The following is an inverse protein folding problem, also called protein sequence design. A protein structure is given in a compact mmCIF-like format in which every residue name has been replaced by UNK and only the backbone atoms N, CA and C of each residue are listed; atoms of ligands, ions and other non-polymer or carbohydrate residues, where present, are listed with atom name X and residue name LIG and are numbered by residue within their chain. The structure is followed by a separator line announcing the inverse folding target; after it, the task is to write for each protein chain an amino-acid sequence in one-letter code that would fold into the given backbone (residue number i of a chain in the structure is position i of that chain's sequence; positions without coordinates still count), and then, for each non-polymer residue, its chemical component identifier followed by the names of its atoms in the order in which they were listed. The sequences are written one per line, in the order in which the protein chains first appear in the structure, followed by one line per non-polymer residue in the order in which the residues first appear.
data_IF_088575087469
#
_entry.id   IF_088575087469
#
_cell.length_a   1.000
_cell.length_b   1.000
_cell.length_c   1.000
_cell.angle_alpha   90.00
_cell.angle_beta   90.00
_cell.angle_gamma   90.00
#
_symmetry.space_group_name_H-M   'P 1'
#
loop_
_entity.id
_entity.type
_entity.pdbx_description
1 polymer ?
#
# COMPACT_ATOMS: atom_id res chain seq x y z
N UNK A 1 -13.78 -24.24 9.79
CA UNK A 1 -13.45 -22.64 8.91
C UNK A 1 -11.63 -23.39 8.88
N UNK A 2 -11.76 -23.56 7.33
CA UNK A 2 -10.20 -24.01 7.31
C UNK A 2 -9.05 -22.84 7.43
N UNK A 3 -7.62 -22.95 7.86
CA UNK A 3 -6.44 -21.89 8.19
C UNK A 3 -5.66 -22.19 7.58
N UNK A 4 -5.07 -20.74 6.38
CA UNK A 4 -4.60 -21.16 5.73
C UNK A 4 -2.88 -20.21 6.89
N UNK A 5 -2.19 -21.33 6.45
CA UNK A 5 -0.34 -21.34 7.05
C UNK A 5 0.66 -20.62 6.35
N UNK A 6 1.26 -19.67 6.99
CA UNK A 6 2.63 -19.33 6.14
C UNK A 6 1.97 -18.04 5.11
N UNK A 7 0.73 -17.80 5.55
CA UNK A 7 0.61 -16.31 4.54
C UNK A 7 1.34 -14.88 4.66
N UNK A 8 2.26 -14.95 5.86
CA UNK A 8 3.12 -13.77 5.86
C UNK A 8 4.02 -13.58 5.36
N UNK A 9 4.79 -14.79 4.96
CA UNK A 9 5.83 -14.87 4.01
C UNK A 9 5.80 -14.63 2.67
N UNK A 10 4.76 -14.79 1.79
CA UNK A 10 3.73 -14.29 0.68
C UNK A 10 3.71 -13.06 0.64
N UNK A 11 2.68 -12.61 1.51
CA UNK A 11 2.28 -11.23 1.58
C UNK A 11 3.47 -10.37 1.19
N UNK A 12 4.25 -10.88 1.97
CA UNK A 12 5.50 -9.74 2.20
C UNK A 12 7.03 -9.80 1.11
N UNK A 13 6.51 -10.68 0.12
CA UNK A 13 7.25 -11.42 -0.61
C UNK A 13 7.54 -10.28 -2.13
N UNK A 14 8.90 -9.81 -2.43
CA UNK A 14 9.30 -9.00 -3.35
C UNK A 14 8.02 -9.05 -4.25
N UNK A 15 7.79 -10.00 -5.00
CA UNK A 15 7.24 -10.16 -6.49
C UNK A 15 5.74 -9.30 -6.00
N UNK A 16 4.86 -10.23 -4.59
CA UNK A 16 3.59 -10.12 -4.17
C UNK A 16 3.77 -8.55 -3.87
N UNK A 17 4.63 -7.18 -3.24
CA UNK A 17 4.61 -6.35 -3.33
C UNK A 17 4.93 -5.27 -4.27
N UNK A 18 5.67 -6.00 -5.30
CA UNK A 18 5.44 -5.51 -6.75
C UNK A 18 4.29 -5.17 -7.42
N UNK A 19 3.92 -6.44 -7.38
CA UNK A 19 2.48 -6.39 -7.73
C UNK A 19 0.90 -5.63 -7.36
N UNK A 20 1.17 -5.46 -5.92
CA UNK A 20 0.49 -4.70 -5.19
C UNK A 20 0.49 -3.13 -5.62
N UNK A 21 2.20 -2.58 -5.47
CA UNK A 21 1.94 -1.58 -5.97
C UNK A 21 1.66 -1.12 -7.33
N UNK A 22 1.79 -1.75 -8.27
CA UNK A 22 1.16 -1.92 -9.93
C UNK A 22 -0.08 -2.01 -9.78
N UNK A 23 -1.17 -2.20 -9.16
CA UNK A 23 -2.20 -2.45 -8.51
C UNK A 23 -2.80 -1.09 -7.81
N UNK A 24 -2.01 -1.14 -6.86
CA UNK A 24 -2.12 0.22 -5.86
C UNK A 24 -2.28 1.80 -6.85
N UNK A 25 -1.50 1.57 -7.80
CA UNK A 25 -0.94 2.62 -8.51
C UNK A 25 -2.43 3.00 -9.98
N UNK A 26 -2.87 1.79 -10.33
CA UNK A 26 -4.21 1.53 -11.34
C UNK A 26 -4.85 2.85 -11.46
N UNK A 27 -4.91 3.36 -13.04
CA UNK A 27 -5.59 4.86 -13.17
C UNK A 27 -5.58 6.04 -11.91
N UNK A 28 -4.18 5.78 -10.92
CA UNK A 28 -3.61 6.95 -10.38
C UNK A 28 -2.09 7.09 -10.20
N UNK A 29 -1.80 6.74 -11.51
CA UNK A 29 -0.14 6.95 -11.40
C UNK A 29 0.31 8.58 -11.65
N UNK A 30 -0.29 9.61 -12.50
CA UNK A 30 -0.58 10.58 -12.48
C UNK A 30 -0.51 11.98 -10.78
N UNK A 31 -0.92 11.18 -9.54
CA UNK A 31 -0.64 11.69 -8.82
C UNK A 31 0.42 11.93 -7.88
N UNK A 32 1.09 13.19 -7.53
CA UNK A 32 2.17 13.45 -6.65
C UNK A 32 2.98 12.41 -5.85
N UNK A 33 1.95 12.15 -5.09
CA UNK A 33 2.43 10.64 -4.18
C UNK A 33 2.58 9.17 -4.66
N UNK A 34 1.91 8.60 -5.67
CA UNK A 34 2.24 7.98 -6.79
C UNK A 34 3.53 8.25 -7.03
N UNK A 35 3.48 8.86 -8.03
CA UNK A 35 4.60 9.00 -8.58
C UNK A 35 6.27 9.72 -8.01
N UNK A 36 6.01 10.22 -6.85
CA UNK A 36 7.23 10.27 -5.63
C UNK A 36 8.00 8.76 -5.35
N UNK A 37 6.32 7.97 -5.11
CA UNK A 37 7.09 6.55 -4.88
C UNK A 37 7.75 6.11 -5.69
N UNK A 38 6.73 5.76 -6.91
CA UNK A 38 7.64 5.50 -7.97
C UNK A 38 8.68 5.55 -8.96
N UNK A 39 9.54 7.06 -8.45
CA UNK A 39 10.13 7.24 -8.86
C UNK A 39 11.72 6.70 -8.07
N UNK A 40 11.39 6.24 -6.96
CA UNK A 40 12.52 5.16 -6.02
C UNK A 40 11.66 4.04 -5.72
N UNK A 41 11.31 3.10 -6.46
CA UNK A 41 10.02 1.67 -6.56
C UNK A 41 11.13 1.19 -6.14
N UNK A 42 11.72 0.71 -6.48
CA UNK A 42 12.91 -0.76 -5.88
C UNK A 42 12.99 -0.11 -4.39
N UNK A 43 13.50 0.67 -4.21
CA UNK A 43 14.20 0.95 -2.94
C UNK A 43 12.88 1.31 -1.84
N UNK A 44 11.92 1.97 -2.21
CA UNK A 44 10.69 2.04 -1.41
C UNK A 44 10.43 0.60 -1.07
N UNK A 45 9.98 -0.48 -1.94
CA UNK A 45 9.63 -2.04 -1.69
C UNK A 45 10.44 -2.83 -0.77
N UNK A 46 11.72 -2.62 -0.99
CA UNK A 46 12.64 -3.20 -0.45
C UNK A 46 12.77 -2.60 1.48
N UNK A 47 12.56 -1.48 1.37
CA UNK A 47 12.90 -0.47 3.00
C UNK A 47 10.99 -1.53 3.27
N UNK A 48 10.09 -0.77 2.54
CA UNK A 48 8.82 -2.04 2.76
C UNK A 48 8.91 -3.53 3.30
N UNK A 49 9.16 -4.03 2.56
CA UNK A 49 9.69 -5.79 2.93
C UNK A 49 10.61 -6.02 4.17
N UNK A 50 11.67 -5.34 4.16
CA UNK A 50 12.37 -5.53 5.51
C UNK A 50 11.70 -5.42 6.68
N UNK A 51 11.04 -3.78 6.74
CA UNK A 51 10.11 -3.39 7.99
C UNK A 51 9.22 -4.45 8.47
N UNK A 52 8.46 -4.48 7.43
CA UNK A 52 7.29 -6.15 7.35
C UNK A 52 7.83 -7.12 7.97
N UNK A 53 9.31 -7.78 7.57
CA UNK A 53 9.92 -8.72 8.00
C UNK A 53 10.17 -8.76 9.28
N UNK A 54 10.61 -7.81 9.56
CA UNK A 54 11.09 -7.30 11.42
C UNK A 54 10.03 -6.76 12.26
N UNK A 55 8.64 -6.58 11.97
CA UNK A 55 7.98 -5.86 12.20
C UNK A 55 7.90 -4.70 12.96
N UNK A 56 8.60 -3.59 12.04
CA UNK A 56 9.29 -2.65 12.39
C UNK A 56 8.25 -1.13 11.50
N UNK A 57 6.97 -1.91 10.93
CA UNK A 57 6.32 -1.33 9.95
C UNK A 57 5.43 -0.59 11.03
N UNK A 58 5.31 0.56 10.69
CA UNK A 58 4.18 1.84 11.46
C UNK A 58 3.23 2.18 10.01
N UNK A 59 2.09 2.35 9.61
CA UNK A 59 1.19 2.99 8.85
C UNK A 59 1.52 4.76 9.33
N UNK A 60 1.40 5.02 7.99
CA UNK A 60 1.48 6.31 7.99
C UNK A 60 0.37 7.46 8.28
N UNK A 61 0.40 8.48 8.85
CA UNK A 61 -0.45 9.86 8.61
C UNK A 61 -1.93 10.09 7.54
N UNK A 62 -2.86 9.45 8.12
CA UNK A 62 -4.08 9.49 6.85
C UNK A 62 -4.34 10.83 6.44
N UNK A 63 -4.28 11.18 5.51
CA UNK A 63 -4.78 12.70 4.78
C UNK A 63 -6.66 12.39 4.99
N UNK A 64 -7.04 13.37 5.48
CA UNK A 64 -8.29 13.50 5.18
C UNK A 64 -9.14 15.08 5.08
N UNK A 65 -9.80 15.04 4.21
CA UNK A 65 -10.64 15.63 3.20
C UNK A 65 -12.25 15.60 3.08
N UNK A 66 -12.91 16.08 3.02
CA UNK A 66 -14.36 15.88 2.86
C UNK A 66 -14.83 16.09 1.49
N UNK A 67 -15.49 15.12 1.00
CA UNK A 67 -15.84 15.62 -0.52
C UNK A 67 -17.35 15.46 -1.21
N UNK A 68 -18.18 15.69 -1.60
CA UNK A 68 -19.70 15.72 -2.09
C UNK A 68 -19.83 14.90 -3.48
N UNK A 69 -20.70 13.43 -3.65
CA UNK A 69 -20.83 12.97 -4.19
C UNK A 69 -21.70 11.58 -3.94
N UNK A 70 -23.20 11.91 -4.46
CA UNK A 70 -23.99 13.12 -4.85
C UNK A 70 -24.08 13.34 -2.82
N UNK A 71 -23.46 12.95 -1.65
CA UNK A 71 -23.95 13.28 -0.48
C UNK A 71 -22.50 13.87 -0.18
N UNK A 72 -22.68 14.39 1.41
CA UNK A 72 -20.68 14.21 1.81
C UNK A 72 -20.50 13.49 2.51
N UNK A 73 -19.10 12.85 2.41
CA UNK A 73 -18.39 12.10 3.19
C UNK A 73 -17.19 12.43 3.54
N UNK A 74 -16.32 12.36 4.67
CA UNK A 74 -15.56 12.44 5.19
C UNK A 74 -14.22 11.56 4.47
N UNK A 75 -13.40 11.82 3.98
CA UNK A 75 -12.77 10.51 3.26
C UNK A 75 -11.05 10.92 3.59
N UNK A 76 -10.56 9.42 4.62
CA UNK A 76 -9.24 9.09 5.26
C UNK A 76 -8.78 8.73 3.85
N UNK A 77 -7.42 9.16 3.30
CA UNK A 77 -7.31 8.69 2.35
C UNK A 77 -5.56 8.15 2.85
N UNK A 78 -5.33 6.69 2.79
CA UNK A 78 -3.92 6.48 3.55
C UNK A 78 -2.63 6.61 2.43
N UNK A 79 -1.25 6.28 3.30
CA UNK A 79 -0.21 7.57 2.29
C UNK A 79 -0.35 6.53 1.20
N UNK A 80 0.74 6.41 -0.12
CA UNK A 80 0.58 5.36 -0.99
C UNK A 80 1.63 3.95 -0.24
N UNK A 81 2.06 4.29 0.38
CA UNK A 81 3.47 3.04 1.00
C UNK A 81 2.19 1.96 1.56
N UNK A 82 1.26 2.73 2.49
CA UNK A 82 0.29 2.04 2.72
C UNK A 82 -0.98 1.18 2.04
N UNK A 83 -0.99 2.05 1.32
CA UNK A 83 -1.96 1.32 0.07
C UNK A 83 -1.26 0.04 -0.70
N UNK A 84 0.06 0.24 -0.93
CA UNK A 84 0.43 -0.96 -1.19
C UNK A 84 0.80 -2.21 -0.27
N UNK A 85 0.59 -2.08 1.20
CA UNK A 85 0.59 -3.13 2.05
C UNK A 85 -1.20 -3.67 2.06
N UNK A 86 -2.04 -2.61 2.01
CA UNK A 86 -3.55 -2.95 1.93
C UNK A 86 -3.82 -4.00 0.85
N UNK A 87 -2.65 -3.42 -0.62
CA UNK A 87 -3.47 -4.41 -1.72
C UNK A 87 -2.54 -5.88 -1.36
N UNK A 88 -1.26 -5.65 -1.41
CA UNK A 88 -0.26 -6.96 -0.89
C UNK A 88 -0.82 -8.21 0.11
N UNK A 89 -2.02 -7.51 0.90
CA UNK A 89 -2.76 -8.18 1.86
C UNK A 89 -4.06 -8.74 0.76
N UNK A 90 -4.26 -8.59 0.01
CA UNK A 90 -5.37 -8.54 -0.58
C UNK A 90 -5.31 -10.07 -1.91
N UNK A 91 -4.27 -9.58 -2.26
CA UNK A 91 -3.54 -10.32 -3.38
C UNK A 91 -3.87 -11.87 -3.37
#
# INVERSE_FOLDING_TARGET
MKTAKNLFPKIIAFENLYDAAQKAAKGKREQQNVMHFFLNLEENLWQLQEQLANGNYVPGAYSTFHIYDPKPRMISAAPFRDRVVHHALMN
#
